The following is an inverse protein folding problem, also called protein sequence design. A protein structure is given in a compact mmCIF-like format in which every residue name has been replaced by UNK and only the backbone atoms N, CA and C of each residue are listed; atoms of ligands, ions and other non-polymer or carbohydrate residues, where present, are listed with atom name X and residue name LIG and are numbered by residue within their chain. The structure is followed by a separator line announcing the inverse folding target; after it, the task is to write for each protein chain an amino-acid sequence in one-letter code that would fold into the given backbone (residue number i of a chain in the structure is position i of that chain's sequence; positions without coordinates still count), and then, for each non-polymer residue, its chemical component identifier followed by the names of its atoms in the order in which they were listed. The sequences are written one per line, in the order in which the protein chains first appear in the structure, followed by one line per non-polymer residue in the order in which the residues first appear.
data_IF_770187375776
#
_entry.id   IF_770187375776
#
_cell.length_a   1.000
_cell.length_b   1.000
_cell.length_c   1.000
_cell.angle_alpha   90.00
_cell.angle_beta   90.00
_cell.angle_gamma   90.00
#
_symmetry.space_group_name_H-M   'P 1'
#
loop_
_entity.id
_entity.type
_entity.pdbx_description
1 polymer ?
#
# COMPACT_ATOMS: atom_id res chain seq x y z
N UNK A 1 9.38 -25.16 -37.70
CA UNK A 1 10.21 -23.11 -37.84
C UNK A 1 11.82 -23.46 -36.95
N UNK A 2 12.78 -23.68 -37.42
CA UNK A 2 14.13 -22.96 -37.03
C UNK A 2 13.52 -21.59 -35.95
N UNK A 3 14.63 -21.56 -34.52
CA UNK A 3 14.65 -20.73 -33.92
C UNK A 3 14.50 -18.94 -34.45
N UNK A 4 15.69 -18.78 -35.43
CA UNK A 4 15.83 -17.24 -35.93
C UNK A 4 14.04 -17.08 -36.52
N UNK A 5 13.63 -18.00 -37.17
CA UNK A 5 12.71 -17.92 -37.65
C UNK A 5 11.21 -17.36 -36.91
N UNK A 6 11.26 -18.12 -36.00
CA UNK A 6 10.13 -17.91 -34.67
C UNK A 6 10.34 -16.39 -34.41
N UNK A 7 11.95 -16.01 -33.56
CA UNK A 7 12.34 -14.97 -33.86
C UNK A 7 12.06 -13.98 -34.72
N UNK A 8 12.33 -13.64 -35.43
CA UNK A 8 11.97 -12.97 -36.91
C UNK A 8 10.35 -12.90 -36.87
N UNK A 9 9.31 -13.71 -37.02
CA UNK A 9 8.15 -13.37 -36.85
C UNK A 9 7.29 -13.19 -35.60
N UNK A 10 8.09 -13.10 -34.26
CA UNK A 10 7.86 -12.54 -33.39
C UNK A 10 7.82 -10.99 -33.26
N UNK A 11 9.03 -10.36 -34.11
CA UNK A 11 9.49 -9.17 -34.33
C UNK A 11 8.54 -7.96 -35.18
N UNK A 12 8.37 -9.47 -36.77
CA UNK A 12 6.88 -8.33 -37.66
C UNK A 12 6.05 -8.26 -37.04
N UNK A 13 5.45 -9.68 -36.49
CA UNK A 13 3.94 -9.96 -36.45
C UNK A 13 3.67 -9.35 -34.37
N UNK A 14 4.03 -9.31 -33.94
CA UNK A 14 3.50 -9.11 -32.27
C UNK A 14 4.74 -8.10 -32.00
N UNK A 15 5.54 -7.52 -32.15
CA UNK A 15 6.62 -6.33 -31.70
C UNK A 15 5.85 -5.12 -32.61
N UNK A 16 6.63 -5.25 -33.59
CA UNK A 16 6.56 -4.26 -34.78
C UNK A 16 5.27 -3.31 -34.82
N UNK A 17 3.92 -4.06 -34.79
CA UNK A 17 3.00 -3.31 -34.40
C UNK A 17 2.34 -2.48 -33.48
N UNK A 18 3.33 -2.68 -32.19
CA UNK A 18 3.19 -1.93 -30.76
C UNK A 18 2.33 -2.16 -30.13
N UNK A 19 1.46 -3.64 -30.04
CA UNK A 19 0.41 -4.46 -29.66
C UNK A 19 0.92 -5.17 -28.41
N UNK A 20 2.27 -4.53 -27.28
CA UNK A 20 2.28 -5.16 -26.25
C UNK A 20 1.40 -6.02 -25.79
N UNK A 21 0.11 -5.63 -25.34
CA UNK A 21 -1.55 -5.57 -24.68
C UNK A 21 -1.19 -7.33 -25.66
N UNK A 22 -1.57 -7.33 -26.67
CA UNK A 22 -1.65 -8.76 -27.37
C UNK A 22 -0.72 -9.86 -27.44
N UNK A 23 0.81 -9.25 -26.95
CA UNK A 23 2.00 -10.32 -26.69
C UNK A 23 1.77 -10.35 -24.90
N UNK A 24 1.44 -9.67 -24.08
CA UNK A 24 0.78 -10.24 -22.79
C UNK A 24 -0.26 -11.29 -22.57
N UNK A 25 -1.12 -11.20 -23.39
CA UNK A 25 -2.29 -12.16 -23.67
C UNK A 25 -2.10 -13.26 -24.48
N UNK A 26 -0.96 -13.65 -25.12
CA UNK A 26 -0.23 -14.81 -25.95
C UNK A 26 0.22 -15.38 -24.97
N UNK A 27 1.57 -15.06 -24.23
CA UNK A 27 2.66 -15.26 -23.04
C UNK A 27 2.55 -15.28 -21.92
N UNK A 28 1.61 -14.52 -21.30
CA UNK A 28 1.42 -14.56 -19.91
C UNK A 28 1.83 -13.35 -19.41
N UNK A 29 1.87 -13.11 -18.15
CA UNK A 29 2.05 -11.92 -17.27
C UNK A 29 3.64 -11.48 -17.18
N UNK A 30 3.68 -10.78 -17.98
CA UNK A 30 5.18 -9.91 -17.98
C UNK A 30 5.19 -8.56 -17.42
N UNK A 31 4.06 -8.35 -17.72
CA UNK A 31 4.05 -6.97 -17.71
C UNK A 31 2.72 -6.95 -16.30
N UNK A 32 2.66 -5.87 -15.55
CA UNK A 32 1.41 -5.70 -14.54
C UNK A 32 -0.14 -5.99 -15.29
N UNK A 33 -0.61 -7.27 -14.85
CA UNK A 33 -2.31 -7.56 -15.08
C UNK A 33 -3.10 -6.22 -15.08
N UNK A 34 -2.33 -4.99 -14.13
CA UNK A 34 -3.48 -3.73 -13.87
C UNK A 34 -3.27 -2.92 -14.71
N UNK A 35 -2.17 -3.21 -15.75
CA UNK A 35 -1.93 -1.94 -16.85
C UNK A 35 -3.17 -1.96 -17.72
N UNK A 36 -3.61 -0.84 -18.15
CA UNK A 36 -4.94 -0.76 -18.85
C UNK A 36 -4.12 -1.20 -20.74
N UNK A 37 -5.00 -1.81 -21.44
CA UNK A 37 -4.14 -2.33 -22.95
C UNK A 37 -3.84 -1.18 -23.43
N UNK A 38 -4.72 -0.12 -23.64
CA UNK A 38 -4.35 0.96 -24.37
C UNK A 38 -3.07 1.44 -23.44
N UNK A 39 -2.99 1.91 -22.50
CA UNK A 39 -1.65 2.70 -21.61
C UNK A 39 -0.35 1.89 -22.28
N UNK A 40 -0.80 0.26 -22.02
CA UNK A 40 0.31 -0.34 -22.61
C UNK A 40 1.06 -0.51 -23.82
N UNK A 41 0.18 -0.93 -24.80
CA UNK A 41 0.63 -0.46 -25.88
C UNK A 41 0.69 0.90 -26.39
N UNK A 42 0.34 2.44 -25.89
CA UNK A 42 0.95 3.51 -26.03
C UNK A 42 2.22 3.82 -26.02
N UNK A 43 2.26 3.07 -24.54
CA UNK A 43 3.94 3.35 -24.18
C UNK A 43 4.90 2.53 -24.49
N UNK A 44 4.53 1.22 -25.17
CA UNK A 44 5.28 0.24 -26.12
C UNK A 44 5.54 1.27 -27.73
N UNK A 45 4.52 1.61 -27.82
CA UNK A 45 4.92 2.19 -29.24
C UNK A 45 5.67 3.18 -29.38
N UNK A 46 5.66 4.15 -28.14
CA UNK A 46 6.78 5.12 -28.09
C UNK A 46 7.86 5.11 -28.01
N UNK A 47 8.19 3.65 -27.05
CA UNK A 47 9.53 2.88 -26.66
C UNK A 47 10.36 2.82 -28.16
N UNK A 48 9.74 2.26 -29.17
CA UNK A 48 10.15 1.24 -30.14
C UNK A 48 9.80 2.60 -31.25
N UNK A 49 9.21 3.89 -31.42
CA UNK A 49 8.94 4.56 -32.22
C UNK A 49 10.80 4.83 -33.29
N UNK A 50 10.65 4.76 -34.39
CA UNK A 50 11.80 5.09 -35.42
C UNK A 50 12.72 4.34 -34.93
N UNK A 51 13.18 2.95 -34.32
CA UNK A 51 13.83 2.13 -33.65
C UNK A 51 13.75 0.83 -34.27
N UNK A 52 15.46 0.55 -34.50
CA UNK A 52 15.05 -0.96 -35.11
C UNK A 52 15.19 -2.12 -34.17
N UNK A 53 14.11 -2.92 -34.23
CA UNK A 53 14.02 -3.84 -33.55
C UNK A 53 15.25 -5.11 -34.04
N UNK A 54 15.65 -5.70 -33.08
CA UNK A 54 16.87 -6.66 -33.81
C UNK A 54 16.81 -7.88 -32.28
N UNK A 55 17.00 -9.04 -32.53
CA UNK A 55 17.53 -9.98 -31.56
C UNK A 55 18.78 -10.61 -31.78
N UNK A 56 19.38 -10.95 -30.82
CA UNK A 56 20.43 -11.60 -30.15
C UNK A 56 20.40 -13.02 -29.29
N UNK A 57 21.51 -13.72 -29.38
CA UNK A 57 21.18 -15.07 -28.44
C UNK A 57 21.67 -14.54 -27.35
N UNK A 58 20.61 -14.89 -26.09
CA UNK A 58 21.37 -14.57 -24.76
C UNK A 58 22.04 -15.84 -24.46
N UNK A 59 23.10 -15.39 -23.35
CA UNK A 59 23.99 -16.90 -22.41
C UNK A 59 23.29 -17.13 -21.22
N UNK A 60 22.37 -16.48 -20.42
CA UNK A 60 21.47 -16.25 -19.83
C UNK A 60 20.20 -16.35 -19.98
N UNK A 61 19.83 -18.06 -19.47
CA UNK A 61 18.51 -18.47 -19.83
C UNK A 61 17.77 -19.20 -17.89
N UNK A 62 16.66 -19.05 -17.96
CA UNK A 62 15.92 -19.81 -16.77
C UNK A 62 15.59 -21.36 -17.34
N UNK A 63 15.57 -21.75 -16.16
CA UNK A 63 15.59 -23.73 -16.13
C UNK A 63 13.97 -24.07 -16.96
N UNK A 64 14.05 -24.95 -17.87
CA UNK A 64 13.29 -25.08 -18.44
C UNK A 64 13.56 -24.75 -20.18
N UNK A 65 13.71 -24.14 -20.29
CA UNK A 65 14.19 -23.11 -21.69
C UNK A 65 15.45 -23.88 -22.43
N UNK A 66 14.80 -23.81 -23.71
CA UNK A 66 16.28 -24.64 -24.44
C UNK A 66 17.22 -23.21 -24.85
N UNK A 67 16.31 -22.66 -25.17
CA UNK A 67 17.25 -21.04 -26.43
C UNK A 67 16.49 -19.72 -25.30
N UNK A 68 17.29 -18.68 -25.25
CA UNK A 68 17.02 -17.52 -24.68
C UNK A 68 17.55 -16.10 -25.97
N UNK A 69 16.62 -15.35 -26.48
CA UNK A 69 16.99 -14.22 -27.00
C UNK A 69 16.63 -12.81 -26.49
N UNK A 70 17.81 -12.39 -26.22
CA UNK A 70 17.37 -10.59 -26.00
C UNK A 70 17.09 -10.21 -27.14
N UNK A 71 15.97 -9.29 -27.16
CA UNK A 71 15.22 -8.28 -28.07
C UNK A 71 15.64 -6.92 -27.95
N UNK A 72 16.23 -6.20 -28.53
CA UNK A 72 16.43 -4.33 -28.90
C UNK A 72 15.72 -3.80 -29.38
N UNK A 73 15.48 -2.59 -29.14
CA UNK A 73 15.13 -1.30 -29.71
C UNK A 73 16.38 -0.79 -30.08
N UNK A 74 17.23 -0.21 -31.29
CA UNK A 74 18.72 -0.55 -31.35
C UNK A 74 19.53 -0.54 -30.25
N UNK A 75 20.66 -0.21 -29.62
CA UNK A 75 21.24 -1.28 -28.57
C UNK A 75 20.49 -1.48 -27.24
N UNK A 76 19.05 -0.48 -27.00
CA UNK A 76 18.51 -1.00 -25.94
C UNK A 76 17.86 -2.15 -25.65
N UNK A 77 18.05 -2.60 -24.72
CA UNK A 77 16.98 -4.55 -24.12
C UNK A 77 15.80 -4.09 -24.30
N UNK A 78 14.78 -4.64 -24.21
CA UNK A 78 13.66 -4.70 -24.25
C UNK A 78 12.77 -5.67 -23.39
N UNK A 79 13.09 -6.98 -24.01
CA UNK A 79 13.15 -8.28 -23.50
C UNK A 79 13.75 -8.99 -23.48
N UNK A 80 13.43 -10.23 -23.09
CA UNK A 80 14.01 -11.30 -23.27
C UNK A 80 12.90 -12.64 -23.87
N UNK A 81 12.91 -13.34 -24.90
CA UNK A 81 12.17 -14.43 -25.61
C UNK A 81 13.08 -15.32 -25.39
N UNK A 82 12.15 -16.36 -24.24
CA UNK A 82 12.47 -17.75 -24.23
C UNK A 82 11.53 -18.89 -25.15
N UNK A 83 12.28 -19.65 -25.66
CA UNK A 83 11.76 -21.01 -26.53
C UNK A 83 11.95 -22.15 -26.18
N UNK A 84 11.08 -22.93 -26.15
CA UNK A 84 11.51 -24.65 -25.59
C UNK A 84 11.15 -25.76 -26.89
N UNK A 85 11.66 -26.88 -26.76
CA UNK A 85 11.64 -27.53 -28.03
C UNK A 85 10.85 -28.50 -27.56
N UNK A 86 9.62 -28.90 -28.46
CA UNK A 86 8.91 -29.69 -28.26
C UNK A 86 8.73 -30.78 -29.60
N UNK A 87 8.80 -31.78 -29.40
CA UNK A 87 8.19 -32.96 -30.94
C UNK A 87 9.33 -32.67 -32.52
N UNK A 88 10.61 -31.66 -31.88
CA UNK A 88 11.31 -31.20 -32.72
C UNK A 88 11.16 -30.30 -33.03
N UNK A 89 10.24 -29.19 -33.02
CA UNK A 89 10.01 -28.12 -32.88
C UNK A 89 9.44 -26.75 -32.05
N UNK A 90 10.52 -25.79 -32.58
CA UNK A 90 10.36 -24.80 -31.03
C UNK A 90 9.19 -23.57 -30.85
N UNK A 91 8.92 -23.51 -30.17
CA UNK A 91 7.73 -22.75 -29.65
C UNK A 91 8.51 -21.33 -28.73
N UNK A 92 7.75 -20.24 -28.78
CA UNK A 92 8.00 -19.40 -27.54
C UNK A 92 7.62 -19.64 -26.16
N UNK A 93 7.76 -20.34 -25.10
CA UNK A 93 7.79 -20.38 -24.15
C UNK A 93 7.34 -19.32 -22.95
N UNK A 94 7.83 -18.58 -23.14
CA UNK A 94 7.86 -17.01 -22.17
C UNK A 94 8.09 -15.94 -22.62
N UNK A 95 8.11 -14.82 -22.52
CA UNK A 95 8.45 -13.44 -22.24
C UNK A 95 8.84 -12.90 -20.92
N UNK A 96 9.99 -11.99 -21.28
CA UNK A 96 10.36 -11.45 -19.62
C UNK A 96 10.50 -9.96 -19.99
N UNK A 97 9.95 -8.83 -19.82
CA UNK A 97 9.96 -7.39 -19.98
C UNK A 97 11.41 -7.14 -18.83
N UNK A 98 11.86 -5.81 -19.25
CA UNK A 98 13.26 -5.03 -18.43
C UNK A 98 12.47 -4.56 -17.96
N UNK A 99 12.97 -4.69 -16.77
CA UNK A 99 12.43 -4.41 -15.12
C UNK A 99 12.71 -2.52 -14.67
N UNK A 100 14.07 -2.25 -15.55
CA UNK A 100 14.02 -1.14 -15.39
C UNK A 100 13.31 -0.15 -16.27
N UNK A 101 12.55 -0.77 -17.13
CA UNK A 101 11.98 0.75 -17.70
C UNK A 101 10.30 0.74 -17.62
N UNK A 102 9.89 -0.32 -16.14
CA UNK A 102 9.00 -0.17 -15.52
C UNK A 102 9.08 0.60 -14.36
N UNK A 103 7.76 1.06 -13.83
CA UNK A 103 7.55 1.87 -12.62
C UNK A 103 6.84 0.75 -11.83
N UNK A 104 6.91 0.86 -10.15
CA UNK A 104 6.41 0.51 -9.47
C UNK A 104 5.35 1.20 -8.41
N UNK A 105 4.54 1.04 -8.07
CA UNK A 105 3.49 2.29 -7.16
C UNK A 105 2.89 0.94 -5.83
N UNK A 106 2.73 1.75 -5.22
CA UNK A 106 2.12 1.19 -4.08
C UNK A 106 1.03 2.14 -3.48
N UNK A 107 -0.09 0.79 -3.30
CA UNK A 107 -1.37 1.18 -2.90
C UNK A 107 -1.54 0.76 -0.84
N UNK A 108 -1.59 1.79 -0.33
CA UNK A 108 -2.39 1.87 0.82
C UNK A 108 -3.97 2.22 1.12
N UNK A 109 -4.72 0.66 1.64
CA UNK A 109 -5.92 1.14 2.18
C UNK A 109 -6.06 0.21 3.04
N UNK A 110 -7.39 -0.02 3.63
CA UNK A 110 -8.18 -0.74 4.64
C UNK A 110 -8.45 -1.89 3.92
N UNK A 111 -8.41 -2.86 5.06
CA UNK A 111 -8.88 -4.23 4.20
C UNK A 111 -10.59 -4.24 4.50
N UNK A 112 -11.23 -3.06 4.94
CA UNK A 112 -13.26 -3.34 4.23
C UNK A 112 -13.31 -2.23 3.19
N UNK A 113 -11.77 -2.17 1.94
CA UNK A 113 -12.23 -1.37 1.34
C UNK A 113 -11.85 -2.32 -0.37
N UNK A 114 -12.72 -2.33 -1.12
CA UNK A 114 -12.16 -2.97 -2.37
C UNK A 114 -11.65 -1.95 -3.26
N UNK A 115 -10.44 -2.27 -4.48
CA UNK A 115 -9.70 -0.98 -4.61
C UNK A 115 -9.42 -1.45 -6.46
N UNK A 116 -9.45 -0.46 -6.81
CA UNK A 116 -9.57 -0.87 -8.12
C UNK A 116 -8.46 0.11 -9.08
N UNK A 117 -7.08 -0.70 -9.52
CA UNK A 117 -6.73 0.03 -10.78
C UNK A 117 -7.20 -0.33 -11.98
N UNK A 118 -7.48 0.63 -12.84
CA UNK A 118 -7.74 0.96 -14.10
C UNK A 118 -9.16 0.05 -14.39
N UNK A 119 -9.39 0.31 -13.51
CA UNK A 119 -10.87 -0.32 -13.52
C UNK A 119 -11.09 -1.64 -13.10
N UNK A 120 -10.18 -2.12 -13.10
CA UNK A 120 -9.52 -3.75 -12.28
C UNK A 120 -9.87 -4.05 -10.69
N UNK A 121 -10.64 -4.47 -10.51
CA UNK A 121 -10.40 -4.64 -9.07
C UNK A 121 -9.21 -5.86 -8.64
N UNK A 122 -8.50 -5.76 -7.50
CA UNK A 122 -7.38 -5.72 -6.71
C UNK A 122 -7.51 -6.89 -6.10
N UNK A 123 -7.12 -7.97 -6.54
CA UNK A 123 -7.38 -9.52 -6.00
C UNK A 123 -6.77 -9.62 -4.60
N UNK A 124 -7.29 -10.29 -3.62
CA UNK A 124 -7.16 -10.49 -2.24
C UNK A 124 -5.86 -11.13 -2.45
N UNK A 125 -5.20 -11.97 -3.21
CA UNK A 125 -3.70 -12.34 -3.28
C UNK A 125 -2.84 -11.45 -3.23
N UNK A 126 -2.97 -9.98 -3.72
CA UNK A 126 -1.97 -9.18 -4.29
C UNK A 126 -2.03 -8.01 -3.08
N UNK A 127 -2.89 -8.13 -1.91
CA UNK A 127 -2.85 -7.16 -1.02
C UNK A 127 -2.14 -7.86 0.15
N UNK A 128 -1.20 -7.24 0.96
CA UNK A 128 -0.74 -7.67 2.07
C UNK A 128 -1.29 -7.15 3.51
N UNK A 129 -1.54 -7.68 4.76
CA UNK A 129 -1.97 -7.36 5.38
C UNK A 129 -1.09 -6.41 6.22
N UNK A 130 -0.83 -5.67 7.08
CA UNK A 130 0.00 -4.73 8.05
C UNK A 130 -0.80 -5.87 9.28
N UNK A 131 0.38 -6.19 10.08
CA UNK A 131 0.28 -6.64 10.91
C UNK A 131 -0.97 -5.18 12.19
N UNK A 132 -1.63 -5.81 12.74
CA UNK A 132 -2.15 -5.29 13.63
C UNK A 132 -1.49 -4.74 15.43
N UNK A 133 -1.30 -3.81 15.92
CA UNK A 133 -0.76 -3.25 16.81
C UNK A 133 -1.81 -4.61 18.05
N UNK A 134 -0.08 -4.89 18.73
CA UNK A 134 -1.31 -5.91 20.02
C UNK A 134 -1.93 -5.11 20.76
N UNK A 135 -3.34 -5.10 20.52
CA UNK A 135 -4.03 -4.47 21.56
C UNK A 135 -4.77 -5.19 22.83
N UNK A 136 -4.18 -6.23 23.27
CA UNK A 136 -4.21 -6.97 24.00
C UNK A 136 -5.51 -7.48 24.39
N UNK A 137 -5.74 -8.70 24.69
CA UNK A 137 -6.65 -9.81 25.03
C UNK A 137 -8.08 -8.63 25.44
N UNK A 138 -8.42 -8.11 25.57
CA UNK A 138 -9.80 -7.95 25.62
C UNK A 138 -10.64 -6.72 24.33
N UNK A 139 -9.60 -6.74 23.17
CA UNK A 139 -9.94 -6.74 22.03
C UNK A 139 -9.53 -6.99 20.59
N UNK A 140 -8.71 -8.72 20.96
CA UNK A 140 -8.23 -9.52 20.05
C UNK A 140 -9.63 -10.16 19.54
N UNK A 141 -10.48 -9.46 18.55
CA UNK A 141 -11.78 -10.20 18.10
C UNK A 141 -11.11 -10.06 16.74
N UNK A 142 -12.17 -11.38 16.26
CA UNK A 142 -11.51 -11.35 14.71
C UNK A 142 -12.46 -10.62 13.72
N UNK A 143 -11.99 -10.29 12.71
CA UNK A 143 -12.33 -9.32 11.99
C UNK A 143 -12.46 -7.60 11.88
N UNK A 144 -11.02 -7.61 12.46
CA UNK A 144 -10.84 -5.91 12.91
C UNK A 144 -10.47 -5.74 11.19
N UNK A 145 -10.85 -4.76 10.90
CA UNK A 145 -10.44 -3.85 9.86
C UNK A 145 -9.00 -3.59 10.08
N UNK A 146 -7.60 -4.19 9.34
CA UNK A 146 -6.41 -3.84 9.35
C UNK A 146 -6.13 -2.93 7.93
N UNK A 147 -5.05 -2.37 7.44
CA UNK A 147 -4.09 -1.73 6.74
C UNK A 147 -3.29 -2.64 6.16
N UNK A 148 -3.59 -2.40 3.90
CA UNK A 148 -3.34 -3.65 3.46
C UNK A 148 -2.44 -2.40 2.20
N UNK A 149 -1.24 -3.13 2.01
CA UNK A 149 -0.56 -2.87 1.11
C UNK A 149 -0.68 -3.81 0.30
N UNK A 150 -0.99 -2.65 -1.30
CA UNK A 150 -0.58 -3.52 -2.30
C UNK A 150 0.21 -2.44 -3.38
N UNK A 151 1.43 -3.82 -3.94
CA UNK A 151 2.67 -3.21 -4.52
C UNK A 151 2.35 -3.60 -6.12
N UNK A 152 2.11 -2.49 -6.79
CA UNK A 152 1.87 -2.72 -8.47
C UNK A 152 3.22 -2.43 -8.80
N UNK A 153 3.56 -3.92 -9.31
CA UNK A 153 4.92 -4.13 -10.30
C UNK A 153 4.47 -4.10 -11.40
N UNK A 154 5.75 -3.81 -12.57
CA UNK A 154 5.93 -3.62 -13.77
C UNK A 154 4.66 -3.03 -14.76
N UNK A 155 4.78 -1.81 -14.36
CA UNK A 155 3.96 -0.68 -14.85
C UNK A 155 4.83 0.06 -16.16
N UNK A 156 4.10 -0.19 -17.14
CA UNK A 156 5.04 0.64 -18.55
C UNK A 156 4.83 1.58 -18.78
N UNK A 157 3.42 2.02 -18.85
CA UNK A 157 2.33 3.30 -19.24
C UNK A 157 2.38 4.34 -18.29
N UNK A 158 1.22 4.80 -18.33
CA UNK A 158 0.92 6.27 -17.38
C UNK A 158 0.60 5.44 -15.86
N UNK A 159 0.77 6.84 -15.02
CA UNK A 159 0.06 6.51 -14.03
C UNK A 159 -1.15 5.95 -14.06
N UNK A 160 -1.47 4.98 -12.77
CA UNK A 160 -2.84 4.19 -12.73
C UNK A 160 -3.77 4.77 -12.71
N UNK A 161 -4.79 4.90 -13.12
CA UNK A 161 -6.40 5.36 -11.78
C UNK A 161 -6.75 4.31 -10.90
N UNK A 162 -6.44 4.94 -10.07
CA UNK A 162 -6.69 4.16 -8.81
C UNK A 162 -7.84 4.93 -7.87
N UNK A 163 -8.94 3.87 -7.39
CA UNK A 163 -10.30 4.55 -6.78
C UNK A 163 -10.58 3.62 -6.16
N UNK A 164 -11.32 3.51 -5.27
CA UNK A 164 -11.26 2.78 -4.02
C UNK A 164 -13.13 2.82 -3.59
N UNK A 165 -13.62 2.18 -3.11
CA UNK A 165 -14.93 2.14 -1.99
C UNK A 165 -15.05 0.82 -0.98
N UNK A 166 -16.07 1.53 0.04
CA UNK A 166 -16.12 0.62 1.16
C UNK A 166 -17.74 0.54 1.33
N UNK A 167 -18.73 -0.38 1.77
CA UNK A 167 -19.82 -0.69 1.85
C UNK A 167 -20.50 -0.18 0.58
N UNK A 168 -19.87 0.13 -0.70
CA UNK A 168 -20.87 0.51 -2.01
C UNK A 168 -20.35 2.51 -1.64
N UNK A 169 -19.71 3.09 -1.42
CA UNK A 169 -19.16 4.30 -1.22
C UNK A 169 -17.89 4.56 -1.79
N UNK A 170 -17.94 5.49 -2.47
CA UNK A 170 -16.43 6.08 -2.86
C UNK A 170 -15.61 6.57 -1.71
N UNK A 171 -14.41 6.30 -1.66
CA UNK A 171 -13.36 6.38 -0.97
C UNK A 171 -12.43 7.42 -1.62
N UNK A 172 -12.08 8.68 -0.75
CA UNK A 172 -11.18 9.62 -1.42
C UNK A 172 -9.46 8.96 -1.55
N UNK A 173 -8.95 9.11 -2.28
CA UNK A 173 -7.82 8.83 -2.98
C UNK A 173 -6.56 9.56 -3.04
N UNK A 174 -5.70 9.65 -2.11
CA UNK A 174 -4.54 10.26 -2.16
C UNK A 174 -3.18 10.02 -2.99
N UNK A 175 -2.46 10.58 -4.02
CA UNK A 175 -1.80 10.68 -4.73
C UNK A 175 -0.62 11.49 -4.41
N UNK A 176 0.72 10.76 -3.40
CA UNK A 176 2.05 10.83 -3.41
C UNK A 176 3.11 10.65 -4.05
N UNK A 177 3.42 10.87 -5.33
CA UNK A 177 4.56 10.69 -6.13
C UNK A 177 4.10 9.13 -6.84
N UNK A 178 4.77 8.29 -6.68
CA UNK A 178 4.49 6.60 -6.96
C UNK A 178 3.68 5.67 -5.57
N UNK A 179 2.92 6.88 -4.60
CA UNK A 179 2.00 5.93 -3.47
C UNK A 179 0.77 6.58 -3.44
N UNK A 180 -0.12 5.62 -3.50
CA UNK A 180 -1.46 5.74 -3.17
C UNK A 180 -2.64 5.77 -1.89
N UNK A 181 -3.00 6.39 -1.35
CA UNK A 181 -3.36 6.35 0.31
C UNK A 181 -5.06 6.53 0.03
N UNK A 182 -5.66 5.32 0.02
CA UNK A 182 -6.98 5.09 0.47
C UNK A 182 -7.20 5.94 1.62
N UNK A 183 -8.37 6.67 1.59
CA UNK A 183 -8.44 7.78 3.19
C UNK A 183 -9.80 6.71 3.47
N UNK A 184 -9.45 6.30 4.90
CA UNK A 184 -10.48 5.59 5.23
C UNK A 184 -11.59 6.55 5.84
N UNK A 185 -13.08 5.83 5.72
CA UNK A 185 -13.98 6.65 5.61
C UNK A 185 -14.16 6.24 7.32
N UNK A 186 -14.64 7.34 8.08
CA UNK A 186 -14.56 7.25 9.58
C UNK A 186 -14.95 8.89 9.86
N UNK A 187 -16.58 8.85 9.82
CA UNK A 187 -17.69 9.92 10.07
C UNK A 187 -17.50 9.81 11.61
N UNK A 188 -17.09 9.49 12.72
CA UNK A 188 -17.23 9.52 13.74
C UNK A 188 -15.74 10.25 14.71
N UNK A 189 -14.66 10.55 13.50
CA UNK A 189 -13.38 11.11 13.84
C UNK A 189 -13.90 11.91 14.41
N UNK A 190 -14.47 13.02 14.53
CA UNK A 190 -14.63 14.10 15.39
C UNK A 190 -14.88 14.37 17.13
N UNK A 191 -16.28 13.17 17.19
CA UNK A 191 -16.42 12.53 18.21
C UNK A 191 -15.58 11.22 19.09
N UNK A 192 -14.16 10.94 18.33
CA UNK A 192 -13.91 10.28 18.90
C UNK A 192 -12.52 11.13 19.03
N UNK A 193 -12.00 12.14 18.69
CA UNK A 193 -11.42 13.14 18.99
C UNK A 193 -11.67 13.61 20.14
N UNK A 194 -12.67 14.62 20.24
CA UNK A 194 -13.11 15.12 21.41
C UNK A 194 -13.04 14.05 22.72
N UNK A 195 -13.29 12.73 22.27
CA UNK A 195 -13.47 11.32 23.60
C UNK A 195 -11.57 12.12 23.96
N UNK A 196 -11.04 11.46 23.15
CA UNK A 196 -9.68 11.23 23.21
C UNK A 196 -8.80 12.29 24.12
N UNK A 197 -9.35 13.74 23.59
CA UNK A 197 -8.81 14.66 24.05
C UNK A 197 -8.89 14.76 25.53
N UNK A 198 -10.49 14.53 25.99
CA UNK A 198 -10.94 14.92 27.27
C UNK A 198 -10.31 13.51 28.11
N UNK A 199 -10.25 12.27 27.64
CA UNK A 199 -9.38 11.06 28.26
C UNK A 199 -7.77 11.47 28.41
N UNK A 200 -7.30 11.94 27.65
CA UNK A 200 -6.24 12.22 27.63
C UNK A 200 -5.72 13.56 28.27
N UNK A 201 -6.54 14.57 28.42
CA UNK A 201 -6.28 15.74 29.51
C UNK A 201 -6.36 15.17 30.43
N UNK A 202 -7.39 14.17 31.31
CA UNK A 202 -7.93 13.89 32.39
C UNK A 202 -6.56 13.41 32.72
N UNK A 203 -6.39 11.95 31.88
CA UNK A 203 -4.56 11.38 32.47
C UNK A 203 -3.75 12.53 32.86
N UNK A 204 -3.26 13.54 32.14
CA UNK A 204 -2.30 14.22 32.40
C UNK A 204 -2.17 14.94 33.61
N UNK A 205 -3.68 15.60 33.67
CA UNK A 205 -3.90 16.09 35.40
C UNK A 205 -3.77 14.99 36.71
N UNK A 206 -4.29 13.76 35.83
CA UNK A 206 -4.12 12.82 37.30
C UNK A 206 -2.41 12.25 37.44
N UNK A 207 -1.58 12.32 36.80
CA UNK A 207 0.14 12.40 36.63
C UNK A 207 0.50 13.14 37.07
N UNK A 208 0.06 14.81 37.66
CA UNK A 208 0.46 15.97 38.03
C UNK A 208 -0.31 16.14 39.30
N UNK A 209 -1.04 14.88 39.91
CA UNK A 209 -2.04 15.19 41.50
C UNK A 209 -3.13 16.26 40.82
N UNK A 210 -3.51 16.44 39.89
CA UNK A 210 -4.76 17.71 39.57
C UNK A 210 -5.85 17.09 39.57
N UNK A 211 -5.82 15.66 39.45
CA UNK A 211 -6.97 14.98 39.12
C UNK A 211 -7.16 13.32 39.75
N UNK A 212 -8.08 12.97 40.36
CA UNK A 212 -8.48 11.75 41.05
C UNK A 212 -8.67 10.43 40.04
N UNK A 213 -8.07 9.24 40.80
CA UNK A 213 -8.18 7.96 40.53
C UNK A 213 -9.97 7.92 39.98
N UNK A 214 -10.79 8.51 40.66
CA UNK A 214 -11.84 8.19 39.80
C UNK A 214 -12.37 8.55 39.02
N UNK A 215 -12.07 10.19 38.73
CA UNK A 215 -11.79 10.71 37.71
C UNK A 215 -11.50 9.90 36.00
N UNK A 216 -10.11 9.49 36.24
CA UNK A 216 -9.66 8.62 35.18
C UNK A 216 -10.45 7.52 35.07
N UNK A 217 -10.31 7.20 36.06
CA UNK A 217 -11.61 5.54 36.12
C UNK A 217 -12.38 5.36 35.40
N UNK A 218 -12.96 6.90 34.45
CA UNK A 218 -14.03 7.11 33.76
C UNK A 218 -13.95 6.82 32.39
N UNK A 219 -12.33 7.04 32.49
CA UNK A 219 -11.83 7.11 30.43
C UNK A 219 -11.64 5.57 30.66
N UNK A 220 -11.17 4.20 31.52
CA UNK A 220 -10.61 3.75 31.03
C UNK A 220 -11.25 2.60 31.31
N UNK A 221 -11.46 1.35 30.76
CA UNK A 221 -11.87 -0.04 30.68
C UNK A 221 -11.33 -0.31 31.49
N UNK A 222 -12.23 -0.72 32.94
CA UNK A 222 -11.70 -1.86 33.98
C UNK A 222 -11.52 -3.24 33.73
N UNK A 223 -11.46 -3.36 32.88
CA UNK A 223 -11.39 -4.86 32.59
C UNK A 223 -9.50 -5.19 31.61
N UNK A 224 -8.62 -3.55 31.43
CA UNK A 224 -8.23 -3.86 30.88
C UNK A 224 -6.73 -3.75 31.67
N UNK A 225 -5.47 -4.04 31.57
CA UNK A 225 -4.37 -4.16 32.81
C UNK A 225 -3.87 -2.51 32.72
N UNK A 226 -4.19 -2.01 31.79
CA UNK A 226 -3.84 -0.34 32.54
C UNK A 226 -4.87 0.28 33.30
N UNK A 227 -6.07 -0.14 33.24
CA UNK A 227 -7.19 0.21 34.32
C UNK A 227 -6.21 -0.36 35.74
N UNK A 228 -5.83 -1.58 35.86
CA UNK A 228 -5.20 -2.18 36.93
C UNK A 228 -3.94 -1.62 37.50
N UNK A 229 -3.25 -1.12 36.40
CA UNK A 229 -1.75 -0.27 36.64
C UNK A 229 -2.26 0.82 37.61
N UNK A 230 -2.98 1.50 36.75
CA UNK A 230 -3.73 3.05 36.99
C UNK A 230 -4.19 2.83 38.51
N UNK A 231 -4.89 2.23 38.76
CA UNK A 231 -5.69 1.60 40.48
C UNK A 231 -4.82 1.36 41.48
N UNK A 232 -3.78 0.87 40.75
CA UNK A 232 -3.10 0.33 42.10
C UNK A 232 -2.14 1.41 42.28
N UNK A 233 -0.85 1.37 42.00
CA UNK A 233 0.35 2.67 42.84
C UNK A 233 0.96 2.93 41.21
N UNK A 234 0.33 3.62 40.66
CA UNK A 234 1.35 3.86 39.66
C UNK A 234 2.47 5.08 39.34
N UNK A 235 3.55 4.99 39.17
CA UNK A 235 4.30 6.07 39.43
C UNK A 235 4.04 7.18 38.83
N UNK A 236 4.01 8.51 39.10
CA UNK A 236 4.15 9.49 39.01
C UNK A 236 4.75 10.79 38.47
N UNK A 237 5.21 11.41 37.06
CA UNK A 237 6.50 12.53 37.45
C UNK A 237 5.84 13.88 37.86
N UNK A 238 5.43 14.19 39.03
CA UNK A 238 5.30 15.40 39.80
C UNK A 238 5.86 16.28 39.53
N UNK A 239 5.49 17.38 38.80
CA UNK A 239 6.23 18.84 38.85
C UNK A 239 5.75 19.62 39.15
N UNK A 240 6.26 20.02 40.61
CA UNK A 240 5.82 21.27 41.72
C UNK A 240 5.41 22.31 41.25
N UNK A 241 4.04 22.64 41.10
CA UNK A 241 3.20 23.67 40.90
C UNK A 241 1.53 24.23 41.39
N UNK A 242 1.66 25.76 41.12
CA UNK A 242 0.51 26.17 42.26
C UNK A 242 -0.86 25.54 41.32
N UNK A 243 -0.43 25.93 39.85
CA UNK A 243 -1.50 25.82 38.81
C UNK A 243 -1.37 24.63 37.59
N UNK A 244 -2.44 24.02 37.13
CA UNK A 244 -2.09 23.34 35.67
C UNK A 244 -3.40 23.72 34.68
N UNK A 245 -2.42 24.23 33.60
CA UNK A 245 -3.60 24.63 32.04
C UNK A 245 -3.43 23.43 31.29
N UNK A 246 -3.68 22.65 30.12
CA UNK A 246 -3.78 22.48 29.07
C UNK A 246 -4.09 23.90 28.33
N UNK A 247 -3.05 24.10 27.51
CA UNK A 247 -2.95 25.52 26.29
C UNK A 247 -3.23 24.80 24.76
N UNK A 248 -2.74 23.88 24.60
CA UNK A 248 -3.19 23.29 23.24
C UNK A 248 -3.48 21.85 23.13
N UNK A 249 -4.18 21.77 22.26
CA UNK A 249 -4.44 19.96 22.09
C UNK A 249 -4.63 19.59 20.34
N UNK A 250 -4.01 18.84 20.25
CA UNK A 250 -4.14 18.17 18.94
C UNK A 250 -4.68 16.60 18.41
N UNK A 251 -5.02 16.81 17.76
CA UNK A 251 -5.44 14.72 17.27
C UNK A 251 -5.28 14.51 15.97
N UNK A 252 -4.26 13.31 15.69
CA UNK A 252 -3.91 12.80 14.14
C UNK A 252 -3.66 11.29 14.74
N UNK A 253 -3.52 10.81 13.31
CA UNK A 253 -3.17 9.40 13.35
C UNK A 253 -4.71 8.76 13.49
N UNK A 254 -5.66 9.04 12.91
CA UNK A 254 -7.13 8.28 13.40
C UNK A 254 -7.30 6.89 12.52
N UNK A 255 -7.94 6.03 13.64
CA UNK A 255 -7.96 4.31 12.85
C UNK A 255 -9.14 3.96 13.18
N UNK A 256 -10.09 3.22 12.26
CA UNK A 256 -11.59 2.35 12.85
C UNK A 256 -11.20 0.50 12.73
N UNK A 257 -11.03 0.49 13.87
CA UNK A 257 -10.58 -1.29 13.61
C UNK A 257 -12.09 -1.89 13.43
N UNK A 258 -12.85 -1.59 14.15
CA UNK A 258 -13.97 -1.95 13.75
C UNK A 258 -15.20 -0.69 14.29
N UNK A 259 -17.25 -1.04 14.06
CA UNK A 259 -17.74 -0.06 14.50
C UNK A 259 -17.21 0.76 15.84
N UNK A 260 -16.60 0.19 17.17
CA UNK A 260 -17.03 0.47 18.18
C UNK A 260 -15.32 0.30 18.72
N UNK A 261 -14.15 0.10 18.34
CA UNK A 261 -12.54 0.25 18.14
C UNK A 261 -12.05 1.57 17.61
N UNK A 262 -11.12 2.46 17.81
CA UNK A 262 -10.73 3.18 17.03
C UNK A 262 -9.68 3.53 17.87
N UNK A 263 -8.73 3.97 17.32
CA UNK A 263 -7.10 4.98 18.27
C UNK A 263 -7.24 6.32 17.16
N UNK A 264 -6.27 6.88 18.34
CA UNK A 264 -5.84 8.33 17.62
C UNK A 264 -4.73 8.87 18.57
N UNK A 265 -3.65 9.61 17.95
CA UNK A 265 -3.00 10.26 18.54
C UNK A 265 -3.39 11.12 19.17
N UNK A 266 -3.25 11.91 20.71
CA UNK A 266 -3.39 12.99 21.10
C UNK A 266 -2.27 13.78 21.52
N UNK A 267 -1.98 14.77 20.96
CA UNK A 267 -1.14 15.99 21.55
C UNK A 267 -1.48 16.63 22.86
N UNK A 268 -0.91 17.16 23.81
CA UNK A 268 -1.19 18.18 24.60
C UNK A 268 0.32 18.73 24.75
N UNK A 269 -0.28 20.05 25.19
CA UNK A 269 0.67 21.43 25.84
C UNK A 269 0.40 21.55 26.75
N UNK A 270 0.80 21.51 28.08
CA UNK A 270 -0.06 22.41 29.37
C UNK A 270 1.45 23.34 29.85
N UNK A 271 0.64 23.53 30.37
CA UNK A 271 1.62 24.69 31.05
C UNK A 271 1.33 24.58 32.81
N UNK A 272 2.26 24.67 33.36
CA UNK A 272 2.63 24.43 35.22
C UNK A 272 3.13 25.69 35.52
N UNK A 273 2.46 26.44 36.61
CA UNK A 273 2.86 27.81 37.07
C UNK A 273 2.96 27.87 38.31
N UNK A 274 4.15 28.47 39.02
CA UNK A 274 4.71 28.25 40.50
C UNK A 274 5.03 29.60 41.24
N UNK A 275 4.53 29.97 41.66
CA UNK A 275 4.84 31.22 42.32
C UNK A 275 4.71 32.48 41.70
N UNK A 276 3.92 32.16 40.41
CA UNK A 276 3.23 33.54 39.03
C UNK A 276 4.40 33.34 38.18
N UNK A 277 5.28 32.19 38.38
CA UNK A 277 6.24 32.24 36.74
C UNK A 277 5.57 30.59 36.38
N UNK A 278 5.76 30.76 35.06
CA UNK A 278 5.39 29.68 33.83
C UNK A 278 6.70 28.87 34.04
#
# INVERSE_FOLDING_TARGET
AQPEQIMTAFLSDDLEKGRLSAVRKKYGEFISKYESDDSLDKAFSALIKGKKLTFTTSSSRPEGCDIAYTVKADDERLMSVFLKRADKRYSISGVSFDKKRCKTYEITATSDASIFVNGVEVEAADRKDEALPDVGGAFAKSGLICRQTVTLENMLGADPVVTAKSGGAALEVEKNGDAYNVVQDFSEKDAVGAFAVKAAGVYAEYMQNDSSREQIGKFVDSGTTFYKHLMGSPVKYVIPHDRYAIKETETSDFRKYSDDLFSCRVTLVNELTRGGRK
#
